data_IF_233958922539
#
_entry.id   IF_233958922539
#
_cell.length_a   1.000
_cell.length_b   1.000
_cell.length_c   1.000
_cell.angle_alpha   90.00
_cell.angle_beta   90.00
_cell.angle_gamma   90.00
#
_symmetry.space_group_name_H-M   'P 1'
#
loop_
_entity.id
_entity.type
_entity.pdbx_description
1 polymer ?
#
# COMPACT_ATOMS: atom_id res chain seq x y z
N UNK A 1 -7.62 14.46 21.64
CA UNK A 1 -7.28 14.48 20.42
C UNK A 1 -8.25 13.43 20.08
N UNK A 2 -9.10 13.87 18.79
CA UNK A 2 -9.85 12.70 17.75
C UNK A 2 -8.74 11.99 17.28
N UNK A 3 -7.76 10.83 17.41
CA UNK A 3 -6.69 10.16 16.70
C UNK A 3 -7.73 9.34 15.53
N UNK A 4 -8.93 9.74 15.42
CA UNK A 4 -9.35 9.01 14.12
C UNK A 4 -8.51 8.42 12.65
N UNK A 5 -8.42 7.63 11.91
CA UNK A 5 -7.79 7.04 11.08
C UNK A 5 -8.60 7.16 9.97
N UNK A 6 -8.53 7.21 8.64
CA UNK A 6 -8.72 7.19 7.37
C UNK A 6 -9.83 5.65 7.19
N UNK A 7 -9.02 4.83 7.69
CA UNK A 7 -9.72 3.51 7.65
C UNK A 7 -11.52 3.86 8.52
N UNK A 8 -11.11 4.16 9.73
CA UNK A 8 -12.60 4.56 10.52
C UNK A 8 -13.41 4.94 10.23
N UNK A 9 -13.20 6.45 9.10
CA UNK A 9 -13.75 7.70 8.55
C UNK A 9 -14.65 7.32 7.42
N UNK A 10 -13.54 6.72 6.16
CA UNK A 10 -14.31 6.81 4.35
C UNK A 10 -12.75 5.99 4.10
N UNK A 11 -13.49 5.53 3.16
CA UNK A 11 -12.84 4.73 1.68
C UNK A 11 -13.44 4.49 0.95
N UNK A 12 -13.47 5.11 -0.47
CA UNK A 12 -13.94 4.78 -1.49
C UNK A 12 -14.20 3.85 -2.46
N UNK A 13 -14.55 2.83 -1.31
CA UNK A 13 -15.26 1.07 -1.49
C UNK A 13 -15.66 0.85 -3.31
N UNK A 14 -16.41 1.49 -3.61
CA UNK A 14 -16.80 1.13 -5.05
C UNK A 14 -15.51 1.25 -5.97
N UNK A 15 -14.93 2.60 -6.00
CA UNK A 15 -13.93 3.30 -6.88
C UNK A 15 -12.45 1.73 -6.96
N UNK A 16 -12.55 1.50 -5.75
CA UNK A 16 -11.07 0.50 -4.95
C UNK A 16 -11.58 -0.88 -5.69
N UNK A 17 -12.61 -1.25 -5.21
CA UNK A 17 -13.43 -2.55 -6.07
C UNK A 17 -13.68 -2.53 -7.44
N UNK A 18 -14.00 -1.71 -8.22
CA UNK A 18 -13.81 -1.90 -9.47
C UNK A 18 -12.31 -2.34 -10.30
N UNK A 19 -11.23 -1.39 -9.45
CA UNK A 19 -9.63 -1.37 -9.73
C UNK A 19 -9.43 -2.62 -9.09
N UNK A 20 -9.91 -3.58 -8.02
CA UNK A 20 -9.86 -4.64 -7.61
C UNK A 20 -10.06 -5.54 -8.23
N UNK A 21 -11.29 -5.39 -9.21
CA UNK A 21 -11.84 -6.46 -9.64
C UNK A 21 -11.45 -6.41 -11.30
N UNK A 22 -10.94 -5.49 -11.44
CA UNK A 22 -9.79 -5.60 -13.00
C UNK A 22 -8.74 -5.70 -13.06
N UNK A 23 -7.76 -5.36 -11.83
CA UNK A 23 -6.45 -6.41 -11.34
C UNK A 23 -6.63 -7.49 -11.45
N UNK A 24 -7.72 -8.53 -10.98
CA UNK A 24 -8.00 -9.79 -10.96
C UNK A 24 -7.91 -10.39 -12.44
N UNK A 25 -8.36 -9.82 -13.19
CA UNK A 25 -7.94 -9.93 -14.84
C UNK A 25 -6.80 -10.20 -15.48
N UNK A 26 -5.84 -9.14 -15.04
CA UNK A 26 -4.42 -9.40 -14.89
C UNK A 26 -3.73 -10.87 -15.41
N UNK A 27 -3.06 -10.80 -16.70
CA UNK A 27 -2.45 -11.99 -17.12
C UNK A 27 -1.30 -11.85 -17.55
N UNK A 28 -0.16 -10.69 -17.15
CA UNK A 28 1.07 -9.93 -16.96
C UNK A 28 1.55 -9.22 -16.11
N UNK A 29 2.63 -9.36 -16.04
CA UNK A 29 3.27 -8.36 -14.49
C UNK A 29 2.37 -7.85 -13.89
N UNK A 30 1.64 -9.09 -13.44
CA UNK A 30 1.27 -8.87 -12.32
C UNK A 30 1.73 -10.32 -10.83
N UNK A 31 2.16 -9.91 -9.23
CA UNK A 31 2.74 -10.95 -8.85
C UNK A 31 1.83 -12.41 -8.84
N UNK A 32 0.51 -12.52 -8.72
CA UNK A 32 -0.27 -13.55 -9.22
C UNK A 32 0.42 -14.36 -10.21
N UNK A 33 0.70 -13.85 -11.48
CA UNK A 33 1.56 -14.82 -12.69
C UNK A 33 2.90 -15.09 -12.17
N UNK A 34 3.64 -14.80 -10.73
CA UNK A 34 4.74 -15.33 -10.72
C UNK A 34 4.52 -16.75 -9.81
N UNK A 35 3.24 -16.45 -9.03
CA UNK A 35 2.89 -17.86 -8.14
C UNK A 35 1.72 -17.47 -7.84
N UNK A 36 1.25 -18.42 -7.72
CA UNK A 36 -0.37 -18.87 -7.56
C UNK A 36 -0.78 -19.30 -6.24
N UNK A 37 -1.86 -18.30 -5.19
CA UNK A 37 -2.02 -19.20 -3.95
C UNK A 37 -3.78 -18.61 -3.81
N UNK A 38 -4.25 -19.42 -3.29
CA UNK A 38 -5.83 -19.59 -3.19
C UNK A 38 -6.40 -17.99 -2.65
N UNK A 39 -5.51 -17.54 -1.60
CA UNK A 39 -5.99 -16.85 -1.28
C UNK A 39 -5.54 -15.30 -1.42
N UNK A 40 -5.78 -14.77 -1.99
CA UNK A 40 -4.93 -13.29 -2.93
C UNK A 40 -6.03 -12.24 -2.75
N UNK A 41 -5.28 -11.56 -1.91
CA UNK A 41 -6.46 -9.95 -1.63
C UNK A 41 -5.58 -9.28 -3.39
N UNK A 42 -6.70 -8.29 -3.64
CA UNK A 42 -6.07 -7.60 -4.39
C UNK A 42 -5.18 -6.31 -3.52
N UNK A 43 -3.74 -6.10 -4.92
CA UNK A 43 -3.14 -5.15 -4.71
C UNK A 43 -3.67 -3.88 -4.05
N UNK A 44 -4.25 -3.34 -4.71
CA UNK A 44 -4.70 -2.21 -4.73
C UNK A 44 -5.73 -1.74 -3.40
N UNK A 45 -6.65 -3.38 -3.22
CA UNK A 45 -7.17 -2.93 -1.55
C UNK A 45 -6.55 -2.77 -0.91
N UNK A 46 -5.23 -3.70 -0.82
CA UNK A 46 -4.04 -3.73 0.03
C UNK A 46 -3.14 -2.34 0.52
N UNK A 47 -2.79 -1.76 -0.63
CA UNK A 47 -2.66 -0.51 -1.00
C UNK A 47 -3.33 0.68 -0.15
N UNK A 48 -4.16 0.77 -0.24
CA UNK A 48 -5.78 1.40 0.39
C UNK A 48 -5.85 1.39 1.77
N UNK A 49 -5.85 -0.10 2.35
CA UNK A 49 -6.08 -0.37 3.44
C UNK A 49 -4.55 0.34 4.09
N UNK A 50 -3.70 -0.09 4.00
CA UNK A 50 -2.21 0.36 4.52
C UNK A 50 -1.84 2.09 4.62
N UNK A 51 -2.24 2.28 3.77
CA UNK A 51 -2.57 4.22 3.89
C UNK A 51 -3.26 4.58 4.57
N UNK A 52 -5.11 4.12 4.77
CA UNK A 52 -5.65 4.38 5.46
C UNK A 52 -5.99 3.89 6.89
N UNK A 53 -5.27 3.31 7.00
CA UNK A 53 -4.69 2.56 8.55
C UNK A 53 -3.69 3.64 9.14
N UNK A 54 -2.82 4.64 8.48
CA UNK A 54 -1.53 5.23 8.87
C UNK A 54 -1.58 6.20 8.79
N UNK A 55 -2.18 7.21 7.84
CA UNK A 55 -2.76 8.88 8.05
C UNK A 55 -3.81 8.92 8.71
N UNK A 56 -3.99 9.91 9.56
CA UNK A 56 -5.42 10.38 10.28
C UNK A 56 -6.74 10.82 9.50
N UNK A 57 -8.00 10.76 9.90
CA UNK A 57 -9.18 10.63 8.99
C UNK A 57 -9.53 12.60 8.61
N UNK A 58 -8.56 13.59 8.81
CA UNK A 58 -8.87 14.97 8.56
C UNK A 58 -7.85 15.00 7.60
N UNK A 59 -6.06 14.13 7.52
CA UNK A 59 -5.60 14.44 6.89
C UNK A 59 -5.51 15.58 5.56
N UNK A 60 -6.55 15.02 4.64
CA UNK A 60 -6.64 14.99 3.47
C UNK A 60 -8.00 16.46 3.41
N UNK A 61 -8.35 17.22 4.28
CA UNK A 61 -9.13 18.07 4.59
C UNK A 61 -8.50 19.55 4.72
N UNK A 62 -9.56 20.51 3.54
CA UNK A 62 -9.18 21.95 3.80
C UNK A 62 -8.97 22.32 5.13
N UNK A 63 -7.15 22.97 5.15
CA UNK A 63 -6.69 23.97 6.33
C UNK A 63 -8.00 25.14 6.83
N UNK A 64 -8.71 25.63 6.05
CA UNK A 64 -9.61 26.74 6.12
C UNK A 64 -11.32 26.12 6.04
N UNK A 65 -11.97 26.73 7.05
CA UNK A 65 -13.33 26.18 6.73
C UNK A 65 -14.46 26.21 7.62
N UNK A 66 -15.57 26.32 7.46
CA UNK A 66 -16.18 25.69 8.76
C UNK A 66 -16.40 24.59 8.94
N UNK A 67 -16.33 23.62 10.20
CA UNK A 67 -16.41 22.60 10.96
C UNK A 67 -17.28 21.09 9.91
N UNK A 68 -18.65 21.77 9.21
CA UNK A 68 -18.90 20.53 8.40
C UNK A 68 -18.72 20.67 6.79
N UNK A 69 -18.69 21.44 6.46
CA UNK A 69 -17.40 21.55 5.24
C UNK A 69 -16.21 21.13 5.45
N UNK A 70 -15.59 21.17 5.91
CA UNK A 70 -14.26 20.60 6.01
C UNK A 70 -14.34 18.71 6.10
N UNK A 71 -15.34 18.32 7.18
CA UNK A 71 -15.56 16.99 6.80
C UNK A 71 -16.00 16.23 5.34
N UNK A 72 -16.65 17.37 4.96
CA UNK A 72 -17.44 16.83 3.76
C UNK A 72 -16.34 16.87 2.45
N UNK A 73 -15.58 17.60 2.54
CA UNK A 73 -14.96 18.25 1.50
C UNK A 73 -13.53 17.10 1.82
N UNK A 74 -13.29 16.93 3.15
CA UNK A 74 -11.73 16.03 3.33
C UNK A 74 -12.39 14.29 3.04
N UNK A 75 -13.25 13.74 2.79
CA UNK A 75 -13.85 12.35 2.02
C UNK A 75 -14.02 12.64 0.78
N UNK A 76 -14.39 13.65 0.57
CA UNK A 76 -14.17 13.74 -1.27
C UNK A 76 -12.72 13.96 -1.82
N UNK A 77 -12.03 14.44 -1.27
CA UNK A 77 -10.47 14.93 -1.39
C UNK A 77 -9.71 13.41 -0.95
N UNK A 78 -10.35 12.95 -0.18
CA UNK A 78 -9.71 11.28 0.42
C UNK A 78 -9.99 10.07 -1.02
N UNK A 79 -11.36 10.57 -1.37
CA UNK A 79 -12.29 9.99 -2.50
C UNK A 79 -10.93 10.15 -3.60
N UNK A 80 -10.72 11.37 -4.36
CA UNK A 80 -10.13 11.70 -5.02
C UNK A 80 -8.39 11.24 -4.84
N UNK A 81 -8.21 11.41 -3.83
CA UNK A 81 -6.71 11.33 -3.66
C UNK A 81 -6.79 9.26 -3.77
N UNK A 82 -7.34 8.40 -2.55
CA UNK A 82 -7.35 7.10 -2.80
C UNK A 82 -7.60 6.53 -4.46
N UNK A 83 -8.52 6.98 -5.32
CA UNK A 83 -9.27 6.50 -6.59
C UNK A 83 -7.70 6.60 -6.68
N UNK A 84 -7.14 8.07 -7.39
CA UNK A 84 -5.58 8.07 -7.97
C UNK A 84 -3.97 7.51 -7.44
N UNK A 85 -4.28 7.14 -6.11
CA UNK A 85 -3.35 6.28 -5.54
C UNK A 85 -3.48 4.76 -5.96
N UNK A 86 -5.02 4.02 -5.62
CA UNK A 86 -5.48 2.63 -5.88
C UNK A 86 -5.49 1.81 -7.26
N UNK A 87 -4.77 2.40 -8.45
CA UNK A 87 -4.72 1.94 -9.68
C UNK A 87 -3.42 1.08 -9.63
N UNK A 88 -3.78 -0.05 -10.33
CA UNK A 88 -2.57 -1.22 -11.40
C UNK A 88 -2.26 -1.23 -12.34
N UNK A 89 -1.24 -0.31 -13.04
CA UNK A 89 0.32 0.00 -12.40
C UNK A 89 0.10 0.72 -11.34
N UNK A 90 0.61 0.83 -10.17
CA UNK A 90 0.34 2.46 -9.13
C UNK A 90 1.26 3.63 -10.45
N UNK A 91 0.66 4.53 -9.71
CA UNK A 91 1.33 5.85 -10.32
C UNK A 91 2.18 6.14 -9.40
N UNK A 92 3.55 6.37 -9.86
CA UNK A 92 4.93 6.84 -9.09
C UNK A 92 4.72 8.14 -8.23
N UNK A 93 3.92 9.05 -8.64
CA UNK A 93 3.89 10.68 -8.33
C UNK A 93 2.47 10.05 -6.87
N UNK A 94 1.79 9.03 -7.40
CA UNK A 94 1.19 9.12 -6.34
C UNK A 94 1.45 8.39 -4.85
N UNK A 95 2.00 7.01 -5.31
CA UNK A 95 2.86 6.55 -4.64
C UNK A 95 3.99 7.25 -3.32
N UNK A 96 4.66 8.54 -4.21
CA UNK A 96 5.91 9.27 -3.96
C UNK A 96 4.79 9.95 -2.63
N UNK A 97 3.82 11.02 -2.84
CA UNK A 97 2.61 11.58 -2.50
C UNK A 97 2.47 10.86 -1.11
N UNK A 98 2.06 9.69 -1.27
CA UNK A 98 1.96 8.86 -0.22
C UNK A 98 2.83 8.72 1.10
N UNK A 99 3.93 8.10 0.64
CA UNK A 99 5.37 7.60 1.41
C UNK A 99 5.30 8.48 2.48
N UNK A 100 5.27 10.59 1.95
CA UNK A 100 5.93 11.38 2.45
C UNK A 100 4.08 11.71 3.55
N UNK A 101 2.92 11.50 2.91
CA UNK A 101 1.87 11.31 4.05
C UNK A 101 1.82 10.86 5.40
N UNK A 102 2.74 9.11 4.83
CA UNK A 102 2.78 8.42 6.03
C UNK A 102 3.66 8.79 7.17
N UNK A 103 4.79 9.64 6.03
CA UNK A 103 5.85 9.55 7.03
C UNK A 103 5.67 10.90 7.87
N UNK A 104 5.14 12.04 7.67
CA UNK A 104 4.93 12.68 8.37
C UNK A 104 3.62 12.49 9.50
N UNK A 105 2.50 12.03 8.77
CA UNK A 105 1.71 11.68 9.98
C UNK A 105 2.25 10.57 10.72
N UNK A 106 3.13 9.89 10.41
CA UNK A 106 3.89 9.00 11.54
C UNK A 106 4.66 9.76 12.54
N UNK A 107 5.65 10.57 12.12
CA UNK A 107 6.32 11.69 13.08
C UNK A 107 5.45 12.52 14.02
N UNK A 108 4.09 12.85 13.68
CA UNK A 108 3.25 13.19 14.17
C UNK A 108 2.61 12.77 15.31
N UNK A 109 2.51 11.61 14.91
CA UNK A 109 1.90 10.38 16.03
C UNK A 109 2.77 9.89 17.23
N UNK A 110 3.95 9.74 16.51
CA UNK A 110 4.80 8.60 17.96
C UNK A 110 5.63 9.47 18.26
N UNK A 111 6.49 10.83 17.52
CA UNK A 111 7.50 11.54 17.68
C UNK A 111 8.74 11.14 17.22
N UNK A 112 8.83 9.82 16.75
CA UNK A 112 9.97 8.75 16.43
C UNK A 112 10.06 8.93 14.71
N UNK A 113 11.30 9.30 14.53
CA UNK A 113 12.05 9.53 13.04
C UNK A 113 12.01 8.29 12.10
N UNK A 114 11.68 7.99 11.26
CA UNK A 114 11.91 7.13 10.65
C UNK A 114 10.33 6.59 9.88
N UNK A 115 10.61 5.09 9.07
CA UNK A 115 9.00 4.61 8.62
C UNK A 115 8.42 4.01 9.71
N UNK A 116 6.73 4.00 9.44
CA UNK A 116 6.18 2.67 10.54
C UNK A 116 6.14 1.49 10.08
N UNK A 117 6.88 0.81 11.31
CA UNK A 117 6.37 -0.90 11.05
C UNK A 117 5.19 -1.08 10.91
N UNK A 118 5.27 -2.18 10.12
CA UNK A 118 3.80 -3.10 9.67
C UNK A 118 4.61 -4.23 10.21
N UNK A 119 3.57 -5.01 10.87
CA UNK A 119 3.34 -6.63 10.96
C UNK A 119 1.96 -7.28 10.81
N UNK A 120 1.94 -7.98 9.54
CA UNK A 120 1.25 -8.96 9.07
C UNK A 120 1.31 -10.11 9.38
N UNK A 121 0.37 -10.53 10.39
CA UNK A 121 0.49 -11.95 11.19
C UNK A 121 -0.23 -13.22 10.53
N UNK A 122 -0.72 -13.10 8.87
CA UNK A 122 -1.02 -13.98 7.97
C UNK A 122 -1.04 -13.00 6.52
N UNK A 123 0.06 -13.14 6.47
CA UNK A 123 0.82 -12.44 5.28
C UNK A 123 -0.05 -13.53 4.00
N UNK A 124 -0.24 -14.98 3.79
CA UNK A 124 -0.47 -15.31 2.70
C UNK A 124 0.01 -14.82 1.71
N UNK A 125 -0.25 -14.93 0.31
CA UNK A 125 0.53 -14.75 -0.90
C UNK A 125 1.45 -13.48 -0.55
N UNK A 126 1.53 -12.41 0.71
CA UNK A 126 2.43 -11.24 1.07
C UNK A 126 1.67 -10.10 0.23
N UNK A 127 0.04 -9.52 -0.10
CA UNK A 127 -0.50 -8.38 -0.89
C UNK A 127 -0.46 -7.57 0.18
N UNK A 128 -0.17 -7.60 1.35
CA UNK A 128 -0.07 -6.32 2.89
C UNK A 128 1.43 -5.90 2.55
N UNK A 129 2.24 -6.95 3.04
CA UNK A 129 3.78 -6.36 2.91
C UNK A 129 4.37 -6.02 1.80
N UNK A 130 4.12 -6.44 0.48
CA UNK A 130 4.13 -5.90 -0.21
C UNK A 130 4.23 -4.16 -0.94
N UNK A 131 2.35 -4.34 -0.20
CA UNK A 131 2.23 -3.00 -0.61
C UNK A 131 2.51 -1.96 0.53
N UNK A 132 3.19 -2.54 1.60
CA UNK A 132 3.99 -1.84 2.55
C UNK A 132 4.63 -1.11 2.05
N UNK A 133 5.79 -2.37 1.92
CA UNK A 133 6.61 -1.88 1.18
C UNK A 133 6.82 -0.45 0.24
N UNK A 134 6.09 -0.72 -0.74
CA UNK A 134 5.74 0.30 -1.85
C UNK A 134 5.57 1.55 -1.59
N UNK A 135 4.63 1.91 -0.58
CA UNK A 135 4.37 3.00 0.31
C UNK A 135 5.55 3.26 1.66
N UNK A 136 6.52 2.71 1.63
CA UNK A 136 7.82 3.32 2.41
C UNK A 136 7.50 2.64 3.66
N UNK A 137 7.01 1.54 4.15
CA UNK A 137 7.09 1.43 5.18
C UNK A 137 7.99 0.36 5.49
N UNK A 138 8.60 0.09 7.00
CA UNK A 138 8.96 -1.27 6.97
C UNK A 138 8.02 -2.56 7.48
N UNK A 139 8.09 -3.57 6.78
CA UNK A 139 7.24 -4.08 6.50
C UNK A 139 7.77 -5.93 7.33
N UNK A 140 7.19 -6.08 7.77
CA UNK A 140 7.18 -7.67 8.86
C UNK A 140 6.33 -8.56 8.37
N UNK A 141 6.44 -9.71 7.69
CA UNK A 141 5.16 -11.20 7.62
C UNK A 141 5.76 -12.13 8.27
N UNK A 142 4.69 -13.11 8.68
CA UNK A 142 4.57 -14.06 9.51
C UNK A 142 3.55 -14.77 8.94
N UNK A 143 3.77 -16.26 8.52
CA UNK A 143 3.32 -17.33 7.90
C UNK A 143 3.54 -18.70 8.41
N UNK A 144 2.59 -19.00 8.93
CA UNK A 144 2.59 -20.65 9.14
C UNK A 144 2.83 -21.73 8.60
N UNK A 145 1.55 -21.52 7.38
CA UNK A 145 1.87 -22.68 6.67
C UNK A 145 3.02 -22.39 5.51
N UNK A 146 4.28 -23.34 5.21
CA UNK A 146 5.28 -23.53 4.72
C UNK A 146 5.02 -23.32 3.33
N UNK A 147 4.32 -23.39 2.39
CA UNK A 147 4.06 -22.94 1.00
C UNK A 147 3.71 -21.60 1.05
N UNK A 148 3.06 -21.18 1.76
CA UNK A 148 3.03 -19.49 1.44
C UNK A 148 3.90 -19.25 2.03
N UNK A 149 4.84 -19.15 2.99
CA UNK A 149 6.16 -18.26 3.27
C UNK A 149 7.04 -18.82 2.87
N UNK A 150 7.28 -20.09 1.72
CA UNK A 150 8.01 -19.92 0.54
C UNK A 150 7.45 -18.66 -0.61
N UNK A 151 5.92 -18.87 -0.34
CA UNK A 151 5.75 -17.87 -1.70
C UNK A 151 6.00 -16.14 -1.53
N UNK A 152 5.56 -16.01 0.21
CA UNK A 152 6.12 -14.80 1.09
C UNK A 152 7.47 -14.47 0.29
N UNK A 153 8.59 -15.28 0.94
CA UNK A 153 9.78 -15.17 0.53
C UNK A 153 10.30 -14.50 -1.09
N UNK A 154 9.29 -15.02 -1.81
CA UNK A 154 10.02 -14.90 -3.48
C UNK A 154 9.24 -13.81 -3.90
N UNK A 155 8.12 -13.17 -2.95
CA UNK A 155 7.55 -11.91 -3.01
C UNK A 155 7.87 -10.68 -2.15
N UNK A 156 8.20 -11.31 -0.98
CA UNK A 156 8.89 -9.83 -0.61
C UNK A 156 10.34 -9.69 -0.13
N UNK A 157 10.96 -10.97 -0.07
CA UNK A 157 12.54 -10.77 0.37
C UNK A 157 13.05 -10.99 -1.14
N UNK A 158 13.27 -11.89 -1.63
CA UNK A 158 14.06 -12.39 -3.11
C UNK A 158 14.51 -11.44 -4.07
N UNK A 159 13.12 -10.97 -4.06
CA UNK A 159 13.48 -9.62 -5.16
C UNK A 159 13.75 -8.10 -4.28
N UNK A 160 14.41 -8.19 -3.38
CA UNK A 160 15.06 -6.88 -2.75
C UNK A 160 16.55 -7.50 -2.52
N UNK A 161 16.56 -8.77 -2.28
CA UNK A 161 18.08 -9.48 -1.62
C UNK A 161 18.92 -9.86 -3.37
N UNK A 162 17.61 -10.20 -4.45
CA UNK A 162 18.56 -11.14 -5.68
C UNK A 162 18.32 -9.91 -7.20
N UNK A 163 17.00 -9.21 -6.87
CA UNK A 163 16.08 -8.52 -8.22
C UNK A 163 17.15 -7.30 -8.54
N UNK A 164 18.29 -7.33 -8.18
CA UNK A 164 19.19 -6.06 -8.99
C UNK A 164 19.70 -6.12 -10.13
N UNK A 165 19.08 -4.75 -11.43
CA UNK A 165 19.31 -4.51 -12.15
C UNK A 165 20.77 -5.45 -12.76
N UNK A 166 20.51 -6.41 -14.00
CA UNK A 166 21.50 -7.19 -14.64
C UNK A 166 21.49 -6.00 -16.03
N UNK A 167 23.20 -5.70 -15.94
CA UNK A 167 23.40 -4.48 -16.93
C UNK A 167 23.83 -5.62 -18.28
N UNK A 168 24.12 -6.83 -17.98
CA UNK A 168 24.37 -7.46 -19.31
C UNK A 168 23.55 -7.76 -19.98
N UNK A 169 21.87 -8.03 -19.80
CA UNK A 169 20.69 -8.35 -19.72
C UNK A 169 19.59 -7.17 -20.32
N UNK A 170 20.36 -6.16 -20.26
CA UNK A 170 18.85 -5.06 -20.12
C UNK A 170 17.82 -5.17 -18.93
N UNK A 171 17.65 -5.87 -17.95
CA UNK A 171 16.51 -6.76 -17.51
C UNK A 171 17.09 -5.12 -16.04
N UNK A 172 15.83 -5.16 -15.83
CA UNK A 172 15.81 -3.28 -14.50
C UNK A 172 15.60 -3.92 -13.58
N UNK A 173 15.53 -5.23 -12.74
CA UNK A 173 15.51 -5.48 -11.86
C UNK A 173 13.89 -6.20 -11.17
N UNK A 174 13.58 -6.46 -10.21
CA UNK A 174 12.34 -6.32 -9.43
C UNK A 174 12.90 -5.53 -8.57
N UNK A 175 13.97 -5.24 -7.90
CA UNK A 175 14.50 -4.12 -6.25
C UNK A 175 13.62 -2.76 -6.65
N UNK A 176 13.69 -2.68 -7.72
CA UNK A 176 13.04 -0.50 -8.02
C UNK A 176 11.71 -0.96 -7.66
N UNK A 177 10.57 -2.10 -7.78
CA UNK A 177 9.47 -2.06 -7.25
C UNK A 177 9.14 -2.31 -5.97
N UNK A 178 10.29 -2.37 -5.11
CA UNK A 178 10.08 -3.16 -3.54
C UNK A 178 10.93 -2.23 -2.60
N UNK A 179 12.10 -1.26 -3.43
CA UNK A 179 13.13 -1.08 -2.66
C UNK A 179 11.72 0.32 -1.86
N UNK A 180 12.81 0.42 -0.36
CA UNK A 180 12.14 0.99 0.50
C UNK A 180 13.07 2.45 0.59
#
# INVERSE_FOLDING_TARGET
MDDRRLIEDFLPIQEIGGEASREKSLRHGHISTLHLWWARRPLVACRAAVYASLVPADWLAPKNGDDRARRSLARANAAKFLTALCKYPGDPKKIEEARRHILEAHQQRTGEDGPPKILDCFAAGGAIPLESLRLGCEAHALELNPVAYLILLGTVVYPQKYGAPDPATGWKGLAQEVEA
#
